data_IF_533462025202
#
_entry.id   IF_533462025202
#
_cell.length_a   1.000
_cell.length_b   1.000
_cell.length_c   1.000
_cell.angle_alpha   90.00
_cell.angle_beta   90.00
_cell.angle_gamma   90.00
#
_symmetry.space_group_name_H-M   'P 1'
#
loop_
_entity.id
_entity.type
_entity.pdbx_description
1 polymer ?
#
# COMPACT_ATOMS: atom_id res chain seq x y z
N UNK A 1 -7.55 4.51 12.75
CA UNK A 1 -6.06 3.72 12.56
C UNK A 1 -5.89 2.29 13.06
N UNK A 2 -6.65 1.70 11.37
CA UNK A 2 -6.21 0.17 11.89
C UNK A 2 -4.83 -0.16 11.29
N UNK A 3 -4.00 -0.44 12.37
CA UNK A 3 -2.74 -0.90 11.68
C UNK A 3 -2.68 -2.56 11.40
N UNK A 4 -2.72 -2.82 9.91
CA UNK A 4 -3.00 -4.21 9.76
C UNK A 4 -2.49 -5.29 11.23
N UNK A 5 -3.49 -6.26 11.86
CA UNK A 5 -2.89 -7.32 12.32
C UNK A 5 -2.64 -8.38 11.51
N UNK A 6 -1.91 -9.47 11.68
CA UNK A 6 -1.39 -10.42 10.82
C UNK A 6 -2.69 -11.12 10.12
N UNK A 7 -3.80 -11.40 10.13
CA UNK A 7 -4.75 -12.21 10.43
C UNK A 7 -6.11 -11.57 8.98
N UNK A 8 -5.21 -10.31 8.60
CA UNK A 8 -6.43 -9.44 8.00
C UNK A 8 -5.89 -9.09 6.71
N UNK A 9 -4.68 -8.91 6.80
CA UNK A 9 -3.40 -8.05 5.59
C UNK A 9 -3.09 -9.22 4.68
N UNK A 10 -3.83 -9.10 2.99
CA UNK A 10 -3.16 -9.73 1.72
C UNK A 10 -1.52 -10.03 2.11
N UNK A 11 -1.48 -11.57 2.33
CA UNK A 11 -0.28 -11.98 2.35
C UNK A 11 0.84 -11.49 1.36
N UNK A 12 0.18 -10.79 0.09
CA UNK A 12 1.47 -10.49 -0.98
C UNK A 12 2.37 -9.39 -0.62
N UNK A 13 2.32 -8.42 0.35
CA UNK A 13 3.08 -7.57 0.69
C UNK A 13 3.91 -8.00 2.32
N UNK A 14 3.67 -8.96 2.40
CA UNK A 14 4.50 -9.41 4.06
C UNK A 14 5.69 -9.46 4.06
N UNK A 15 6.59 -8.63 5.18
CA UNK A 15 7.83 -8.47 5.01
C UNK A 15 8.45 -7.59 3.98
N UNK A 16 7.82 -7.14 2.94
CA UNK A 16 8.56 -6.33 2.15
C UNK A 16 7.62 -4.86 2.17
N UNK A 17 6.85 -4.64 2.46
CA UNK A 17 5.84 -3.31 2.74
C UNK A 17 6.86 -2.47 4.13
N UNK A 18 7.54 -1.30 3.58
CA UNK A 18 7.95 -0.17 4.57
C UNK A 18 7.04 0.67 4.44
N UNK A 19 6.35 1.42 5.86
CA UNK A 19 6.41 2.90 5.92
C UNK A 19 7.49 4.03 6.58
N UNK A 20 7.50 4.80 6.12
CA UNK A 20 8.51 6.07 6.35
C UNK A 20 7.52 6.98 7.45
N UNK A 21 7.63 6.60 8.57
CA UNK A 21 6.97 7.80 9.88
C UNK A 21 6.84 9.25 9.18
N UNK A 22 8.30 9.56 8.72
CA UNK A 22 8.50 11.20 8.56
C UNK A 22 8.05 11.52 7.62
N UNK A 23 8.28 10.62 6.14
CA UNK A 23 7.83 11.40 4.97
C UNK A 23 6.06 11.08 4.55
N UNK A 24 5.51 9.80 4.99
CA UNK A 24 4.17 8.88 4.66
C UNK A 24 4.64 8.29 3.85
N UNK A 25 5.75 7.76 3.41
CA UNK A 25 5.55 7.30 1.85
C UNK A 25 5.77 5.79 1.97
N UNK A 26 5.42 4.91 1.04
CA UNK A 26 4.78 3.52 1.28
C UNK A 26 5.90 2.58 0.18
N UNK A 27 6.66 2.29 0.77
CA UNK A 27 7.56 1.39 -0.07
C UNK A 27 7.48 -0.15 -0.24
N UNK A 28 7.50 -0.39 -1.30
CA UNK A 28 7.26 -2.30 -1.40
C UNK A 28 8.64 -2.34 -2.08
N UNK A 29 9.58 -3.26 -1.04
CA UNK A 29 10.67 -4.00 -1.28
C UNK A 29 10.74 -5.23 -2.27
N UNK A 30 11.62 -5.25 -3.23
CA UNK A 30 11.93 -6.91 -3.94
C UNK A 30 10.80 -7.44 -4.71
N UNK A 31 10.61 -6.23 -5.28
CA UNK A 31 9.24 -6.06 -6.37
C UNK A 31 9.58 -7.56 -7.43
N UNK A 32 8.70 -8.29 -7.64
CA UNK A 32 8.46 -9.20 -9.20
C UNK A 32 7.38 -9.03 -9.65
N UNK A 33 7.97 -9.87 -11.30
CA UNK A 33 6.71 -9.30 -11.59
C UNK A 33 5.42 -9.60 -11.97
N UNK A 34 5.18 -10.50 -10.51
CA UNK A 34 3.64 -10.60 -10.06
C UNK A 34 2.85 -9.44 -9.26
N UNK A 35 4.14 -8.55 -8.94
CA UNK A 35 3.91 -7.41 -8.30
C UNK A 35 2.82 -6.42 -8.97
N UNK A 36 3.06 -6.53 -10.89
CA UNK A 36 2.27 -5.74 -11.66
C UNK A 36 0.99 -5.87 -11.25
N UNK A 37 -0.08 -5.19 -11.64
CA UNK A 37 -1.35 -4.45 -11.38
C UNK A 37 -1.66 -3.27 -11.16
N UNK A 38 -2.97 -2.84 -10.87
CA UNK A 38 -3.57 -1.50 -10.06
C UNK A 38 -3.17 -1.32 -8.57
N UNK A 39 -2.82 -0.51 -8.63
CA UNK A 39 -3.02 0.03 -7.30
C UNK A 39 -3.94 1.56 -6.60
N UNK A 40 -4.24 0.79 -5.62
CA UNK A 40 -5.59 2.19 -5.40
C UNK A 40 -4.58 2.62 -3.75
N UNK A 41 -5.00 3.87 -4.02
CA UNK A 41 -4.38 4.71 -3.10
C UNK A 41 -5.91 5.32 -2.36
N UNK A 42 -5.82 5.22 -1.28
CA UNK A 42 -6.76 5.71 -0.55
C UNK A 42 -6.86 6.11 0.91
N UNK A 43 -6.95 7.80 0.35
CA UNK A 43 -6.93 8.83 2.19
C UNK A 43 -8.63 9.01 2.25
N UNK A 44 -8.37 8.58 3.69
CA UNK A 44 -9.55 9.28 4.26
C UNK A 44 -9.36 10.28 5.50
N UNK A 45 -10.85 11.37 5.40
CA UNK A 45 -10.47 12.23 6.29
C UNK A 45 -12.22 12.22 6.23
N UNK A 46 -12.51 12.79 7.99
CA UNK A 46 -14.32 13.41 7.95
C UNK A 46 -14.70 13.79 7.56
N UNK A 47 -14.24 14.46 6.61
CA UNK A 47 -14.78 15.73 5.21
C UNK A 47 -14.63 15.31 3.90
N UNK A 48 -13.70 14.43 3.58
CA UNK A 48 -13.37 14.47 2.07
C UNK A 48 -12.65 12.69 2.05
N UNK A 49 -13.01 12.32 1.07
CA UNK A 49 -12.01 10.71 0.78
C UNK A 49 -11.53 11.03 -0.46
N UNK A 50 -9.82 11.25 -0.97
CA UNK A 50 -9.22 10.80 -2.00
C UNK A 50 -8.73 9.65 -2.76
N UNK A 51 -9.36 9.09 -3.54
CA UNK A 51 -9.03 8.12 -4.40
C UNK A 51 -8.06 8.27 -5.76
N UNK A 52 -7.07 7.43 -5.55
CA UNK A 52 -6.07 7.28 -6.69
C UNK A 52 -6.07 6.04 -6.79
N UNK A 53 -6.11 5.65 -8.70
CA UNK A 53 -5.29 4.29 -9.19
C UNK A 53 -4.01 4.68 -10.25
N UNK A 54 -3.14 3.55 -9.28
CA UNK A 54 -1.70 4.13 -10.30
C UNK A 54 -1.75 2.45 -10.71
N UNK A 55 -1.48 2.26 -12.14
CA UNK A 55 -1.00 1.09 -13.02
C UNK A 55 0.57 0.77 -12.89
N UNK A 56 1.02 -0.42 -12.40
CA UNK A 56 2.53 -0.39 -12.17
C UNK A 56 2.59 -2.33 -12.66
N UNK A 57 3.57 -1.55 -14.02
CA UNK A 57 3.95 -3.08 -14.73
C UNK A 57 5.47 -2.60 -14.78
N UNK A 58 5.98 -4.08 -14.38
CA UNK A 58 7.64 -4.28 -14.13
C UNK A 58 8.08 -4.94 -15.31
#
# INVERSE_FOLDING_TARGET
SKICRDDQCDVRFRDRLKLDNQTGSLTITNIRTTDSGDYKLQINSNTFSIIRTFSVAI
#
